data_IF_508508907804
#
_entry.id   IF_508508907804
#
_cell.length_a   1.000
_cell.length_b   1.000
_cell.length_c   1.000
_cell.angle_alpha   90.00
_cell.angle_beta   90.00
_cell.angle_gamma   90.00
#
_symmetry.space_group_name_H-M   'P 1'
#
loop_
_entity.id
_entity.type
_entity.pdbx_description
1 polymer ?
#
# COMPACT_ATOMS: atom_id res chain seq x y z
N UNK A 1 -38.42 -6.10 -12.61
CA UNK A 1 -38.14 -5.01 -13.58
C UNK A 1 -38.41 -4.15 -12.59
N UNK A 2 -36.87 -2.66 -12.21
CA UNK A 2 -36.78 -1.80 -11.75
C UNK A 2 -34.94 -1.65 -11.79
N UNK A 3 -34.71 -1.67 -13.04
CA UNK A 3 -33.38 -1.38 -12.99
C UNK A 3 -33.25 0.42 -13.31
N UNK A 4 -33.26 0.78 -12.15
CA UNK A 4 -32.90 2.35 -11.93
C UNK A 4 -31.04 2.15 -11.97
N UNK A 5 -30.65 2.26 -13.55
CA UNK A 5 -29.22 2.65 -13.67
C UNK A 5 -29.01 3.76 -13.11
N UNK A 6 -28.86 4.13 -11.61
CA UNK A 6 -28.63 5.13 -10.90
C UNK A 6 -27.12 5.33 -10.98
N UNK A 7 -26.97 6.77 -12.06
CA UNK A 7 -26.45 7.66 -12.02
C UNK A 7 -25.84 7.70 -10.55
N UNK A 8 -24.88 7.95 -9.78
CA UNK A 8 -24.97 7.62 -8.49
C UNK A 8 -24.90 9.36 -8.58
N UNK A 9 -25.90 10.18 -8.37
CA UNK A 9 -26.46 11.40 -7.82
C UNK A 9 -25.19 12.10 -6.79
N UNK A 10 -24.69 13.20 -7.24
CA UNK A 10 -23.91 13.78 -6.44
C UNK A 10 -24.46 14.13 -4.98
N UNK A 11 -23.61 13.49 -3.99
CA UNK A 11 -24.18 13.48 -2.78
C UNK A 11 -24.03 14.74 -2.20
N UNK A 12 -24.70 15.21 -1.85
CA UNK A 12 -24.12 16.44 -1.05
C UNK A 12 -23.61 16.15 0.54
N UNK A 13 -23.89 15.55 1.18
CA UNK A 13 -23.26 14.65 2.31
C UNK A 13 -21.52 13.90 2.31
N UNK A 14 -21.72 13.65 0.61
CA UNK A 14 -20.52 13.01 0.78
C UNK A 14 -19.90 14.31 0.31
N UNK A 15 -19.71 15.36 -0.35
CA UNK A 15 -18.89 16.84 -0.33
C UNK A 15 -18.83 17.64 1.45
N UNK A 16 -20.43 17.38 1.20
CA UNK A 16 -19.87 18.13 2.98
C UNK A 16 -19.08 17.04 4.57
N UNK A 17 -19.28 15.57 3.91
CA UNK A 17 -17.74 14.83 4.95
C UNK A 17 -16.59 15.30 4.43
N UNK A 18 -16.55 15.23 2.92
CA UNK A 18 -14.45 15.71 2.71
C UNK A 18 -14.44 17.29 3.50
N UNK A 19 -15.21 17.93 3.46
CA UNK A 19 -15.12 19.42 3.97
C UNK A 19 -14.41 19.16 5.39
N UNK A 20 -15.66 18.83 6.15
CA UNK A 20 -15.61 18.44 7.42
C UNK A 20 -14.56 17.55 8.11
N UNK A 21 -14.05 15.92 7.23
CA UNK A 21 -13.08 15.50 7.94
C UNK A 21 -11.92 15.54 7.18
N UNK A 22 -11.67 16.41 5.98
CA UNK A 22 -10.46 16.26 4.88
C UNK A 22 -10.00 17.32 5.14
N UNK A 23 -10.99 18.62 4.29
CA UNK A 23 -10.29 19.77 4.46
C UNK A 23 -10.26 20.80 4.97
N UNK A 24 -10.93 20.67 6.38
CA UNK A 24 -10.91 21.73 7.16
C UNK A 24 -9.50 21.57 8.58
N UNK A 25 -9.74 20.24 9.23
CA UNK A 25 -8.37 19.68 9.60
C UNK A 25 -7.04 20.08 8.82
N UNK A 26 -6.77 20.02 7.70
CA UNK A 26 -5.80 20.09 6.37
C UNK A 26 -5.38 21.46 7.21
N UNK A 27 -6.33 22.34 6.91
CA UNK A 27 -5.83 23.51 7.06
C UNK A 27 -6.03 24.34 8.36
N UNK A 28 -6.11 23.47 9.21
CA UNK A 28 -5.78 23.78 10.98
C UNK A 28 -4.55 23.05 11.10
N UNK A 29 -4.27 21.82 10.38
CA UNK A 29 -2.67 21.30 10.61
C UNK A 29 -1.43 22.57 9.77
N UNK A 30 -2.07 22.99 8.74
CA UNK A 30 -1.09 23.60 7.93
C UNK A 30 -0.95 25.12 8.84
N UNK A 31 -1.81 25.68 9.59
CA UNK A 31 -1.43 26.74 10.52
C UNK A 31 -1.02 26.30 11.56
N UNK A 32 -0.89 25.70 12.19
CA UNK A 32 0.11 24.94 13.28
C UNK A 32 1.32 24.61 13.02
N UNK A 33 1.73 24.21 11.79
CA UNK A 33 3.09 24.43 11.16
C UNK A 33 3.65 25.49 10.84
N UNK A 34 2.89 26.00 9.95
CA UNK A 34 3.24 27.44 9.93
C UNK A 34 3.65 28.26 10.87
N UNK A 35 2.90 28.77 12.07
CA UNK A 35 2.85 29.20 13.00
C UNK A 35 4.03 28.42 13.97
N UNK A 36 4.93 27.86 13.85
CA UNK A 36 5.72 26.85 14.24
C UNK A 36 5.10 26.34 15.87
N UNK A 37 3.85 26.17 16.64
CA UNK A 37 3.36 26.10 17.71
C UNK A 37 3.96 24.89 18.51
N UNK A 38 4.12 25.45 20.32
CA UNK A 38 4.82 24.85 21.06
C UNK A 38 3.95 23.26 20.92
N UNK A 39 4.81 22.19 21.70
CA UNK A 39 4.56 20.91 21.49
C UNK A 39 3.45 20.65 22.19
N UNK A 40 3.05 21.17 23.11
CA UNK A 40 1.56 21.33 23.39
C UNK A 40 0.71 21.36 22.91
N UNK A 41 0.56 22.69 21.92
CA UNK A 41 -0.44 22.90 21.34
C UNK A 41 -0.22 22.17 20.12
N UNK A 42 1.06 21.24 19.57
CA UNK A 42 0.56 20.36 18.91
C UNK A 42 -0.08 18.64 19.17
N UNK A 43 0.47 18.57 20.52
CA UNK A 43 -0.32 17.16 21.64
C UNK A 43 -1.84 17.51 21.68
N UNK A 44 -2.37 18.95 22.16
CA UNK A 44 -3.82 19.38 21.87
C UNK A 44 -4.41 19.09 20.98
N UNK A 45 -4.07 19.73 19.46
CA UNK A 45 -4.40 19.18 18.49
C UNK A 45 -4.19 17.76 17.98
N UNK A 46 -3.39 17.18 18.17
CA UNK A 46 -3.48 15.84 17.88
C UNK A 46 -4.66 15.26 18.67
N UNK A 47 -4.54 15.36 19.74
CA UNK A 47 -5.65 14.57 20.53
C UNK A 47 -6.92 14.79 20.60
N UNK A 48 -7.43 16.20 20.22
CA UNK A 48 -8.43 17.00 19.49
C UNK A 48 -9.02 15.86 18.00
N UNK A 49 -7.82 15.87 16.93
CA UNK A 49 -7.97 15.36 15.66
C UNK A 49 -7.95 13.89 15.90
N UNK A 50 -7.51 13.24 17.00
CA UNK A 50 -7.82 11.74 16.83
C UNK A 50 -9.17 11.39 17.28
N UNK A 51 -10.01 12.69 18.31
CA UNK A 51 -11.64 12.05 18.82
C UNK A 51 -11.90 12.89 17.32
N UNK A 52 -11.92 13.81 16.94
CA UNK A 52 -12.25 14.42 15.42
C UNK A 52 -12.68 13.50 14.49
N UNK A 53 -11.46 12.67 14.12
CA UNK A 53 -11.00 11.43 13.17
C UNK A 53 -12.51 10.45 13.49
N UNK A 54 -11.93 9.72 14.64
CA UNK A 54 -13.18 8.87 15.39
C UNK A 54 -14.60 8.96 15.00
N UNK A 55 -15.05 10.29 15.09
CA UNK A 55 -16.04 10.21 14.34
C UNK A 55 -16.26 10.14 13.24
N UNK A 56 -15.58 10.80 12.26
CA UNK A 56 -15.99 10.87 11.25
C UNK A 56 -15.98 8.98 10.48
N UNK A 57 -14.71 8.35 11.30
CA UNK A 57 -14.47 7.10 10.91
C UNK A 57 -16.56 6.49 11.68
N UNK A 58 -17.21 6.66 12.27
CA UNK A 58 -18.00 6.67 12.93
C UNK A 58 -19.17 6.41 11.68
N UNK A 59 -18.89 7.46 11.04
CA UNK A 59 -19.85 7.98 9.41
C UNK A 59 -20.30 6.34 8.64
N UNK A 60 -20.94 5.94 8.07
CA UNK A 60 -21.61 4.80 7.52
C UNK A 60 -22.23 5.10 6.19
N UNK A 61 -21.94 5.05 5.07
CA UNK A 61 -22.50 5.38 3.64
C UNK A 61 -23.39 3.92 3.24
N UNK A 62 -22.96 2.68 3.94
CA UNK A 62 -23.79 1.44 3.25
C UNK A 62 -23.50 0.94 2.50
N UNK A 63 -21.95 1.61 1.98
CA UNK A 63 -21.60 1.13 0.44
C UNK A 63 -20.43 0.49 1.46
N UNK A 64 -19.73 -0.62 1.12
CA UNK A 64 -18.54 -1.40 1.76
C UNK A 64 -17.49 -0.49 1.08
N UNK A 65 -17.33 -0.37 -0.16
CA UNK A 65 -15.91 0.29 -0.74
C UNK A 65 -15.87 1.70 -0.29
N UNK A 66 -16.99 2.62 -0.14
CA UNK A 66 -16.81 3.69 0.26
C UNK A 66 -16.36 4.03 1.68
N UNK A 67 -17.02 2.93 2.59
CA UNK A 67 -16.66 3.07 4.10
C UNK A 67 -15.50 2.83 4.50
N UNK A 68 -14.75 1.45 3.73
CA UNK A 68 -13.11 0.71 3.60
C UNK A 68 -12.42 2.33 3.31
N UNK A 69 -12.34 2.87 2.42
CA UNK A 69 -12.19 3.70 1.95
C UNK A 69 -11.85 5.04 2.81
N UNK A 70 -12.81 5.70 2.92
CA UNK A 70 -13.03 6.70 4.51
C UNK A 70 -12.40 6.48 5.45
N UNK A 71 -12.51 4.64 5.55
CA UNK A 71 -11.42 4.78 7.18
C UNK A 71 -10.13 4.32 7.05
N UNK A 72 -9.89 4.34 6.04
CA UNK A 72 -8.31 3.95 5.22
C UNK A 72 -8.03 5.29 5.27
N UNK A 73 -8.01 6.52 4.81
CA UNK A 73 -8.09 7.89 4.28
C UNK A 73 -7.63 8.70 5.56
N UNK A 74 -8.81 8.33 6.62
CA UNK A 74 -9.01 9.58 7.45
C UNK A 74 -7.52 9.06 8.58
N UNK A 75 -7.68 7.33 8.53
CA UNK A 75 -6.77 7.37 9.56
C UNK A 75 -5.07 7.70 8.97
N UNK A 76 -4.95 7.62 7.25
CA UNK A 76 -3.89 8.24 6.84
C UNK A 76 -3.68 9.49 6.97
N UNK A 77 -4.70 9.56 7.31
CA UNK A 77 -4.69 11.71 7.75
C UNK A 77 -3.56 11.62 9.07
N UNK A 78 -4.91 10.82 9.82
CA UNK A 78 -4.15 10.86 11.28
C UNK A 78 -2.85 10.23 11.68
N UNK A 79 -2.18 9.64 10.56
CA UNK A 79 -0.52 9.00 10.10
C UNK A 79 0.38 9.92 9.97
N UNK A 80 -0.35 10.89 8.88
CA UNK A 80 0.12 12.07 8.51
C UNK A 80 0.22 12.74 9.37
N UNK A 81 -0.50 13.30 9.92
CA UNK A 81 -0.61 14.31 10.90
C UNK A 81 0.55 14.34 12.06
N UNK A 82 0.35 12.77 12.66
CA UNK A 82 1.67 12.23 13.73
C UNK A 82 2.68 12.70 13.14
N UNK A 83 2.99 12.06 11.89
CA UNK A 83 4.42 12.05 10.97
C UNK A 83 4.85 13.69 11.51
N UNK A 84 3.84 14.79 10.38
CA UNK A 84 4.59 16.40 10.35
C UNK A 84 4.90 16.42 11.72
N UNK A 85 3.65 16.07 13.01
CA UNK A 85 3.98 17.18 14.03
C UNK A 85 4.93 16.92 15.04
N UNK A 86 5.55 15.81 15.17
CA UNK A 86 6.35 14.93 15.85
C UNK A 86 7.26 14.39 15.21
N UNK A 87 7.48 13.83 14.16
CA UNK A 87 8.91 13.09 13.67
C UNK A 87 9.82 14.54 12.61
N UNK A 88 9.10 15.52 11.84
CA UNK A 88 9.90 16.48 11.28
C UNK A 88 9.62 17.76 11.45
N UNK A 89 10.41 18.21 10.92
CA UNK A 89 10.30 20.11 11.38
C UNK A 89 10.24 20.53 10.00
N UNK A 90 8.99 20.51 9.17
CA UNK A 90 8.26 20.90 8.00
C UNK A 90 9.26 22.30 7.47
N UNK A 91 8.99 23.14 8.17
CA UNK A 91 9.12 24.47 8.14
C UNK A 91 10.52 24.82 8.22
N UNK A 92 11.45 23.99 8.39
CA UNK A 92 12.77 24.17 8.72
C UNK A 92 13.50 23.08 7.93
N UNK A 93 13.40 21.99 7.86
CA UNK A 93 14.09 20.71 6.89
C UNK A 93 13.95 20.88 5.50
N UNK A 94 12.30 21.47 5.11
CA UNK A 94 12.14 21.26 4.10
C UNK A 94 12.40 22.17 2.89
N UNK A 95 12.07 21.89 1.75
CA UNK A 95 12.48 23.62 0.51
C UNK A 95 12.48 22.54 -1.09
N UNK A 96 10.98 23.89 -1.61
CA UNK A 96 10.80 23.02 -3.07
C UNK A 96 11.71 23.96 -3.85
N UNK A 97 11.45 23.47 -5.07
CA UNK A 97 12.83 23.77 -6.31
C UNK A 97 12.66 25.65 -6.20
N UNK A 98 11.34 25.89 -6.03
CA UNK A 98 11.20 27.31 -6.30
C UNK A 98 11.14 27.97 -5.00
N UNK A 99 11.67 27.97 -3.93
CA UNK A 99 12.20 28.81 -2.93
C UNK A 99 13.11 29.09 -2.99
N UNK A 100 14.12 28.24 -3.95
CA UNK A 100 15.68 28.33 -4.15
C UNK A 100 16.39 28.36 -2.51
N UNK A 101 17.14 29.79 -2.40
CA UNK A 101 17.68 29.66 -1.04
C UNK A 101 16.83 30.64 0.13
N UNK A 102 15.71 31.03 -0.03
CA UNK A 102 15.46 31.60 0.78
C UNK A 102 14.51 30.68 1.89
N UNK A 103 14.31 30.86 3.05
CA UNK A 103 13.42 30.83 4.19
C UNK A 103 12.18 31.10 4.10
N UNK A 104 11.60 30.27 4.78
CA UNK A 104 9.80 30.49 4.23
C UNK A 104 9.50 31.07 5.99
N UNK A 105 10.13 31.40 6.66
CA UNK A 105 10.09 31.95 7.97
C UNK A 105 10.34 33.92 7.96
N UNK A 106 10.30 33.94 6.60
CA UNK A 106 10.38 35.22 6.46
C UNK A 106 8.80 36.04 5.29
N UNK A 107 8.03 34.93 4.90
CA UNK A 107 7.09 35.10 4.28
C UNK A 107 5.99 35.71 5.29
N UNK A 108 5.18 36.07 4.19
CA UNK A 108 3.14 36.78 5.18
C UNK A 108 2.96 35.20 5.71
N UNK A 109 2.19 35.52 6.83
CA UNK A 109 1.47 34.38 7.64
C UNK A 109 0.73 33.55 6.18
N UNK A 110 -0.10 33.58 5.63
CA UNK A 110 -0.84 33.14 4.59
C UNK A 110 0.15 32.64 3.42
N UNK A 111 1.38 32.81 3.04
CA UNK A 111 2.62 32.38 2.43
C UNK A 111 2.73 30.99 2.88
N UNK A 112 3.07 31.22 4.08
CA UNK A 112 3.47 30.31 4.89
C UNK A 112 2.15 29.00 5.39
N UNK A 113 1.08 28.90 5.62
CA UNK A 113 0.01 28.22 5.55
C UNK A 113 -0.14 27.38 4.18
N UNK A 114 0.08 28.49 3.04
CA UNK A 114 -0.18 27.75 1.74
C UNK A 114 1.26 27.12 1.59
N UNK A 115 1.95 27.02 1.97
CA UNK A 115 3.70 26.35 1.60
C UNK A 115 3.33 24.95 2.51
N UNK A 116 2.70 24.98 3.66
CA UNK A 116 2.73 23.96 4.58
C UNK A 116 1.46 22.84 4.24
N UNK A 117 0.70 23.58 3.27
CA UNK A 117 -0.46 22.80 2.92
C UNK A 117 0.01 22.14 2.06
N UNK A 118 0.90 22.79 1.44
CA UNK A 118 1.34 22.01 -0.30
C UNK A 118 2.28 20.99 0.28
N UNK A 119 3.28 21.22 1.50
CA UNK A 119 4.25 20.59 2.07
C UNK A 119 3.32 18.91 2.38
N UNK A 120 2.54 19.55 3.37
CA UNK A 120 1.35 18.42 4.24
C UNK A 120 0.67 17.62 2.74
N UNK A 121 0.36 17.56 1.45
CA UNK A 121 -0.14 17.26 0.55
C UNK A 121 0.23 16.47 -0.25
N UNK A 122 1.65 17.10 -1.02
CA UNK A 122 2.91 16.51 -1.48
C UNK A 122 3.16 15.09 -1.25
N UNK A 123 2.08 14.13 -0.85
CA UNK A 123 2.59 12.73 -0.45
C UNK A 123 3.78 12.33 -0.97
N UNK A 124 4.35 12.49 -2.01
CA UNK A 124 5.64 12.17 -2.71
C UNK A 124 6.74 12.94 -2.66
N UNK A 125 6.96 14.15 -2.43
CA UNK A 125 7.79 15.15 -2.72
C UNK A 125 8.03 15.47 -3.34
N UNK A 126 7.15 15.33 -4.94
CA UNK A 126 7.35 16.06 -5.98
C UNK A 126 7.66 17.23 -6.14
N UNK A 127 9.42 17.49 -6.66
CA UNK A 127 10.01 18.69 -6.58
C UNK A 127 10.03 19.60 -5.34
N UNK A 128 10.27 18.73 -4.73
CA UNK A 128 10.96 19.28 -2.99
C UNK A 128 12.26 17.91 -2.58
N UNK A 129 12.96 18.89 -1.74
CA UNK A 129 14.20 17.87 -1.39
C UNK A 129 14.47 16.86 -0.34
N UNK A 130 13.11 16.59 -0.29
CA UNK A 130 12.34 15.35 0.23
C UNK A 130 12.04 13.91 -0.71
N UNK A 131 12.02 14.27 -1.92
CA UNK A 131 11.02 13.07 -2.72
C UNK A 131 11.86 12.37 -2.31
N UNK A 132 10.31 11.17 -2.51
CA UNK A 132 10.39 9.51 -2.62
C UNK A 132 11.49 8.57 -3.45
N UNK A 133 12.19 8.05 -3.39
CA UNK A 133 12.57 7.21 -4.29
C UNK A 133 11.79 6.11 -5.31
N UNK A 134 12.07 6.50 -6.61
CA UNK A 134 10.57 5.67 -7.44
C UNK A 134 9.90 6.41 -8.00
N UNK A 135 9.40 8.01 -7.55
CA UNK A 135 8.86 8.87 -8.60
C UNK A 135 8.96 8.76 -9.90
N UNK A 136 8.46 8.50 -10.79
CA UNK A 136 8.99 8.65 -12.07
C UNK A 136 8.84 9.60 -13.07
N UNK A 137 9.49 9.79 -14.24
CA UNK A 137 10.61 10.94 -14.72
C UNK A 137 9.39 12.23 -14.61
N UNK A 138 9.53 13.43 -14.43
CA UNK A 138 8.73 14.47 -14.97
C UNK A 138 8.34 14.47 -16.42
N UNK A 139 6.99 15.21 -16.57
CA UNK A 139 6.29 14.80 -18.15
C UNK A 139 7.23 16.32 -18.77
N UNK A 140 8.21 16.31 -19.79
CA UNK A 140 8.39 16.96 -20.64
C UNK A 140 7.36 17.15 -22.53
N UNK A 141 6.15 16.65 -22.23
CA UNK A 141 5.27 16.58 -23.09
C UNK A 141 4.99 18.47 -23.10
N UNK A 142 4.51 19.09 -24.08
CA UNK A 142 3.71 20.32 -24.20
C UNK A 142 2.19 20.11 -23.54
N UNK A 143 2.08 21.41 -22.79
CA UNK A 143 0.89 21.36 -22.10
C UNK A 143 -0.45 20.66 -22.45
N UNK A 144 -0.91 21.73 -23.87
CA UNK A 144 -2.16 21.09 -24.96
C UNK A 144 -2.30 19.06 -25.04
N UNK A 145 -0.58 18.87 -25.31
CA UNK A 145 -0.31 17.16 -25.24
C UNK A 145 -0.70 17.24 -23.94
N UNK A 146 0.01 17.05 -22.66
CA UNK A 146 -0.63 16.76 -21.71
C UNK A 146 -1.86 16.67 -21.17
N UNK A 147 -2.55 17.73 -21.42
CA UNK A 147 -3.80 18.13 -21.12
C UNK A 147 -4.76 16.78 -22.06
N UNK A 148 -4.59 16.69 -23.19
CA UNK A 148 -5.09 15.49 -24.04
C UNK A 148 -5.14 14.37 -23.63
N UNK A 149 -3.97 13.64 -23.14
CA UNK A 149 -3.32 12.61 -22.62
C UNK A 149 -3.75 11.94 -21.70
N UNK A 150 -4.36 13.21 -20.64
CA UNK A 150 -4.61 12.99 -19.01
C UNK A 150 -5.71 13.09 -19.08
N UNK A 151 -6.70 13.56 -20.02
CA UNK A 151 -7.94 13.63 -20.42
C UNK A 151 -8.44 12.08 -20.66
N UNK A 152 -7.79 11.43 -21.81
CA UNK A 152 -8.09 10.32 -22.21
C UNK A 152 -7.11 9.06 -20.70
N UNK A 153 -6.61 9.19 -20.01
CA UNK A 153 -6.00 8.86 -18.38
C UNK A 153 -7.12 8.89 -17.61
N UNK A 154 -7.94 9.81 -17.53
CA UNK A 154 -9.24 9.94 -16.82
C UNK A 154 -9.99 9.21 -16.82
N UNK A 155 -10.70 9.43 -18.32
CA UNK A 155 -11.68 8.37 -19.00
C UNK A 155 -11.36 6.49 -18.56
N UNK A 156 -10.16 6.59 -19.27
CA UNK A 156 -9.47 5.24 -19.14
C UNK A 156 -9.65 4.63 -17.19
N UNK A 157 -9.45 5.54 -16.54
CA UNK A 157 -8.98 4.92 -15.37
C UNK A 157 -10.78 4.79 -14.74
N UNK A 158 -11.41 5.55 -15.29
CA UNK A 158 -13.04 5.61 -14.95
C UNK A 158 -13.82 4.21 -15.27
N UNK A 159 -13.22 4.11 -17.07
CA UNK A 159 -14.43 2.65 -17.81
C UNK A 159 -13.08 1.45 -16.59
N UNK A 160 -12.07 1.63 -16.16
CA UNK A 160 -11.46 0.22 -15.91
C UNK A 160 -11.84 0.26 -14.26
N UNK A 161 -12.29 1.10 -13.35
CA UNK A 161 -12.90 0.98 -12.46
C UNK A 161 -14.51 0.42 -12.12
N UNK A 162 -15.02 1.34 -13.80
CA UNK A 162 -15.98 0.47 -13.83
C UNK A 162 -16.05 -1.04 -14.35
N UNK A 163 -15.83 -0.91 -14.87
CA UNK A 163 -15.59 -3.08 -15.34
C UNK A 163 -15.29 -3.30 -14.26
N UNK A 164 -14.31 -2.96 -13.64
CA UNK A 164 -13.48 -3.57 -12.22
C UNK A 164 -14.91 -4.18 -10.84
N UNK A 165 -15.68 -3.12 -11.15
CA UNK A 165 -17.20 -2.86 -10.28
C UNK A 165 -17.88 -3.84 -10.44
N UNK A 166 -18.57 -3.28 -12.31
CA UNK A 166 -19.72 -4.28 -13.04
C UNK A 166 -19.31 -6.05 -12.79
N UNK A 167 -17.98 -6.26 -13.16
CA UNK A 167 -17.42 -7.60 -12.65
C UNK A 167 -17.87 -8.11 -11.43
N UNK A 168 -17.18 -7.36 -10.11
CA UNK A 168 -17.80 -7.95 -9.20
C UNK A 168 -19.00 -8.15 -8.68
N UNK A 169 -19.99 -7.38 -9.27
CA UNK A 169 -21.63 -7.03 -9.32
C UNK A 169 -21.75 -8.40 -9.99
N UNK A 170 -21.34 -8.86 -11.01
CA UNK A 170 -21.71 -9.77 -12.03
C UNK A 170 -21.52 -11.20 -11.39
N UNK A 171 -19.83 -11.57 -10.58
CA UNK A 171 -19.58 -12.61 -10.22
C UNK A 171 -20.37 -13.32 -9.13
N UNK A 172 -20.65 -14.39 -8.83
CA UNK A 172 -21.48 -14.58 -7.92
C UNK A 172 -20.89 -14.54 -6.26
N UNK A 173 -19.36 -15.12 -6.25
CA UNK A 173 -18.28 -15.15 -5.28
C UNK A 173 -18.43 -13.95 -4.93
N UNK A 174 -18.78 -12.41 -5.30
CA UNK A 174 -18.94 -11.13 -4.84
C UNK A 174 -19.81 -10.95 -4.02
N UNK A 175 -21.06 -10.72 -4.77
CA UNK A 175 -22.03 -10.28 -4.95
C UNK A 175 -23.12 -11.26 -3.82
N UNK A 176 -23.14 -12.45 -3.72
CA UNK A 176 -24.06 -13.24 -3.15
C UNK A 176 -22.72 -14.40 -2.44
N UNK A 177 -21.80 -14.62 -1.58
CA UNK A 177 -20.92 -15.37 -1.46
C UNK A 177 -21.62 -16.76 -0.75
N UNK A 178 -21.32 -17.38 -1.13
CA UNK A 178 -21.98 -18.79 -0.21
C UNK A 178 -21.05 -18.76 0.84
N UNK A 179 -21.77 -19.37 1.98
CA UNK A 179 -20.66 -19.34 3.57
C UNK A 179 -19.91 -20.37 3.41
N UNK A 180 -19.84 -20.97 3.08
CA UNK A 180 -18.36 -22.21 2.93
C UNK A 180 -17.53 -21.36 1.61
N UNK A 181 -18.09 -20.59 0.68
CA UNK A 181 -17.04 -20.35 -0.34
C UNK A 181 -16.00 -19.43 0.21
N UNK A 182 -14.81 -19.84 -0.47
CA UNK A 182 -13.37 -18.78 -0.25
C UNK A 182 -12.98 -18.73 -1.90
N UNK A 183 -12.17 -17.95 -1.39
CA UNK A 183 -10.88 -17.40 -2.42
C UNK A 183 -10.31 -19.02 -2.99
N UNK A 184 -9.93 -19.80 -1.79
CA UNK A 184 -9.61 -21.01 -2.17
C UNK A 184 -9.78 -22.02 -2.40
N UNK A 185 -11.77 -22.52 -2.62
CA UNK A 185 -12.33 -23.30 -2.40
C UNK A 185 -12.96 -22.78 -4.34
N UNK A 186 -11.99 -21.93 -4.97
CA UNK A 186 -11.88 -21.37 -6.47
C UNK A 186 -11.05 -22.16 -7.13
N UNK A 187 -11.14 -22.77 -8.48
CA UNK A 187 -9.93 -22.89 -9.30
C UNK A 187 -9.03 -21.79 -9.31
N UNK A 188 -7.17 -22.28 -9.27
CA UNK A 188 -6.50 -21.55 -9.59
C UNK A 188 -6.29 -20.17 -10.64
N UNK A 189 -7.06 -20.68 -11.48
CA UNK A 189 -7.28 -19.33 -12.45
C UNK A 189 -8.67 -18.27 -12.32
N UNK A 190 -9.56 -18.86 -11.51
CA UNK A 190 -10.72 -17.78 -10.74
C UNK A 190 -9.64 -17.03 -9.47
N UNK A 191 -9.12 -17.52 -8.87
CA UNK A 191 -8.37 -17.30 -7.87
C UNK A 191 -7.21 -15.80 -8.55
N UNK A 192 -6.61 -16.20 -9.58
CA UNK A 192 -5.92 -14.78 -10.13
C UNK A 192 -6.99 -14.05 -10.40
N UNK A 193 -7.36 -14.07 -11.36
CA UNK A 193 -9.03 -13.83 -11.88
C UNK A 193 -9.64 -12.76 -10.99
N UNK A 194 -10.12 -13.29 -9.36
CA UNK A 194 -10.49 -12.43 -8.79
C UNK A 194 -9.91 -11.22 -8.22
N UNK A 195 -8.67 -11.97 -7.44
CA UNK A 195 -7.76 -11.17 -7.21
C UNK A 195 -7.23 -10.10 -8.53
N UNK A 196 -6.83 -9.86 -9.32
CA UNK A 196 -6.91 -9.23 -10.32
C UNK A 196 -7.86 -8.06 -10.26
N UNK A 197 -8.84 -8.42 -10.31
CA UNK A 197 -10.15 -7.41 -10.25
C UNK A 197 -10.46 -6.55 -8.61
N UNK A 198 -10.22 -7.34 -7.72
CA UNK A 198 -10.19 -6.68 -6.54
C UNK A 198 -8.67 -5.51 -6.31
N UNK A 199 -7.75 -6.04 -6.96
CA UNK A 199 -6.12 -5.19 -7.20
C UNK A 199 -6.78 -3.84 -8.14
N UNK A 200 -7.77 -4.21 -8.98
CA UNK A 200 -7.87 -3.12 -10.39
C UNK A 200 -8.60 -2.00 -9.78
N UNK A 201 -9.77 -2.51 -8.23
CA UNK A 201 -10.87 -1.26 -7.91
C UNK A 201 -9.24 -0.04 -7.23
N UNK A 202 -8.69 -0.40 -6.35
CA UNK A 202 -7.78 1.08 -6.03
C UNK A 202 -6.98 1.44 -6.40
N UNK A 203 -6.06 0.42 -7.67
CA UNK A 203 -5.32 0.71 -8.41
C UNK A 203 -6.26 1.99 -10.09
N UNK A 204 -7.69 1.59 -10.04
CA UNK A 204 -8.42 2.87 -11.28
C UNK A 204 -8.91 4.04 -10.40
N UNK A 205 -9.36 3.55 -9.10
CA UNK A 205 -9.77 4.46 -8.33
C UNK A 205 -8.89 5.88 -7.79
N UNK A 206 -7.40 5.35 -7.28
CA UNK A 206 -6.42 6.01 -7.66
C UNK A 206 -5.59 7.01 -8.61
N UNK A 207 -5.82 6.22 -10.05
CA UNK A 207 -5.44 6.69 -11.05
C UNK A 207 -6.70 8.08 -11.76
N UNK A 208 -7.71 7.59 -11.25
CA UNK A 208 -8.94 8.49 -11.54
C UNK A 208 -9.04 9.72 -10.90
N UNK A 209 -8.57 9.82 -9.39
CA UNK A 209 -8.99 10.47 -8.64
C UNK A 209 -7.28 11.52 -9.02
N UNK A 210 -6.67 10.83 -9.01
CA UNK A 210 -5.12 11.58 -9.92
C UNK A 210 -5.02 12.15 -10.50
N UNK A 211 -5.52 11.89 -12.14
CA UNK A 211 -5.48 12.10 -12.97
C UNK A 211 -6.58 13.62 -13.25
N UNK A 212 -7.04 13.46 -12.58
CA UNK A 212 -8.99 14.31 -12.22
C UNK A 212 -7.54 15.44 -11.70
N UNK A 213 -7.24 15.63 -10.85
CA UNK A 213 -6.62 16.18 -10.27
C UNK A 213 -5.44 17.12 -10.88
N UNK A 214 -4.88 16.27 -11.53
CA UNK A 214 -4.02 16.80 -12.91
C UNK A 214 -3.87 17.26 -13.87
N UNK A 215 -5.30 17.02 -13.98
CA UNK A 215 -6.26 18.04 -15.56
C UNK A 215 -6.32 19.57 -15.43
N UNK A 216 -7.17 19.10 -13.91
CA UNK A 216 -7.49 20.31 -13.44
C UNK A 216 -6.17 21.60 -12.89
N UNK A 217 -5.57 20.90 -12.36
CA UNK A 217 -4.39 21.90 -12.09
C UNK A 217 -3.31 22.75 -13.32
N UNK A 218 -3.47 21.57 -13.98
CA UNK A 218 -2.67 22.26 -15.40
C UNK A 218 -3.69 22.92 -16.17
N UNK A 219 -5.21 22.65 -16.07
CA UNK A 219 -5.94 23.31 -16.76
C UNK A 219 -5.85 24.95 -16.27
N UNK A 220 -5.87 24.72 -14.99
CA UNK A 220 -5.92 26.51 -14.47
C UNK A 220 -4.77 27.14 -14.07
N UNK A 221 -3.61 26.45 -14.70
CA UNK A 221 -2.24 27.07 -14.55
C UNK A 221 -1.92 26.73 -12.99
N UNK A 222 -2.26 26.14 -11.89
CA UNK A 222 -1.93 26.13 -10.61
C UNK A 222 -0.67 25.44 -10.74
N UNK A 223 -0.45 24.53 -11.47
CA UNK A 223 0.80 23.56 -11.48
C UNK A 223 1.19 23.29 -12.68
N UNK A 224 2.46 23.03 -12.92
CA UNK A 224 3.11 22.33 -14.26
C UNK A 224 2.72 21.13 -14.44
N UNK A 225 2.95 20.21 -15.44
CA UNK A 225 2.65 18.97 -16.09
C UNK A 225 3.87 18.32 -15.31
N UNK A 226 4.87 18.73 -14.91
CA UNK A 226 6.36 18.68 -14.51
C UNK A 226 5.85 18.05 -13.17
N UNK A 227 5.00 18.61 -12.60
CA UNK A 227 4.64 18.52 -11.12
C UNK A 227 3.43 17.20 -10.78
N UNK A 228 3.11 16.26 -12.01
CA UNK A 228 2.07 15.49 -11.80
C UNK A 228 2.82 14.10 -12.60
N UNK A 229 4.17 13.55 -12.06
CA UNK A 229 4.92 12.26 -12.63
C UNK A 229 3.63 11.44 -12.41
N UNK A 230 3.97 10.84 -13.17
CA UNK A 230 2.88 9.04 -13.36
C UNK A 230 3.01 8.64 -11.78
N UNK A 231 1.85 8.15 -11.40
CA UNK A 231 1.42 8.03 -10.14
C UNK A 231 2.06 6.39 -9.63
N UNK A 232 1.54 5.29 -10.84
CA UNK A 232 2.53 4.05 -10.24
C UNK A 232 3.54 4.14 -11.56
N UNK A 233 4.64 3.53 -10.94
CA UNK A 233 5.57 2.62 -11.63
C UNK A 233 5.27 1.69 -13.20
N UNK A 234 6.64 1.36 -13.77
CA UNK A 234 6.20 0.23 -14.59
C UNK A 234 5.48 -0.98 -14.11
N UNK A 235 4.89 -1.83 -14.87
CA UNK A 235 4.35 -2.84 -14.13
C UNK A 235 5.03 -3.97 -15.04
N UNK A 236 5.73 -3.75 -15.80
CA UNK A 236 7.21 -4.50 -16.05
C UNK A 236 8.03 -4.84 -15.04
N UNK A 237 8.25 -4.29 -14.04
CA UNK A 237 9.20 -3.88 -12.94
C UNK A 237 8.71 -5.09 -11.85
N UNK A 238 7.28 -5.17 -11.74
CA UNK A 238 6.38 -5.64 -10.64
C UNK A 238 6.79 -7.40 -10.70
N UNK A 239 8.01 -8.06 -10.91
CA UNK A 239 8.57 -9.53 -10.88
C UNK A 239 8.74 -9.88 -9.85
N UNK A 240 8.73 -9.14 -8.51
CA UNK A 240 9.23 -9.05 -6.78
C UNK A 240 8.10 -8.47 -6.11
N UNK A 241 7.58 -8.76 -5.12
CA UNK A 241 7.27 -8.19 -4.30
C UNK A 241 7.63 -6.95 -3.75
N UNK A 242 9.08 -6.90 -3.47
CA UNK A 242 9.94 -5.71 -3.12
C UNK A 242 9.36 -4.66 -4.56
N UNK A 243 9.82 -4.82 -5.86
CA UNK A 243 9.51 -4.38 -6.77
C UNK A 243 8.10 -3.83 -7.04
N UNK A 244 7.24 -4.33 -7.03
CA UNK A 244 5.76 -4.27 -6.49
C UNK A 244 5.51 -2.88 -5.30
N UNK A 245 5.84 -3.18 -3.90
CA UNK A 245 5.73 -1.94 -3.39
C UNK A 245 6.45 -0.52 -2.89
N UNK A 246 7.72 -1.17 -3.99
CA UNK A 246 9.27 -0.24 -4.20
C UNK A 246 8.88 0.37 -4.72
N UNK A 247 8.88 0.27 -6.29
CA UNK A 247 8.55 0.99 -7.44
C UNK A 247 7.67 0.86 -7.90
N UNK A 248 7.00 -0.09 -8.40
CA UNK A 248 5.85 0.30 -9.21
C UNK A 248 4.38 0.92 -8.48
N UNK A 249 4.31 0.04 -7.32
CA UNK A 249 2.89 1.01 -6.84
C UNK A 249 2.67 2.43 -6.09
N UNK A 250 2.03 3.01 -5.89
CA UNK A 250 1.91 4.40 -5.67
C UNK A 250 2.92 5.70 -5.10
N UNK A 251 4.03 4.68 -4.41
CA UNK A 251 4.61 5.51 -2.84
C UNK A 251 3.98 6.71 -2.65
N UNK A 252 2.42 7.06 -2.04
CA UNK A 252 1.99 7.81 -1.75
C UNK A 252 2.51 7.74 0.05
N UNK A 253 2.68 6.09 0.37
CA UNK A 253 2.63 6.06 1.91
C UNK A 253 3.80 6.09 2.77
N UNK A 254 5.21 6.02 1.66
CA UNK A 254 6.62 5.50 1.64
C UNK A 254 6.95 6.23 2.43
N UNK A 255 6.87 7.52 2.45
CA UNK A 255 7.68 8.32 3.58
C UNK A 255 7.05 8.23 4.78
N UNK A 256 5.88 8.39 4.94
CA UNK A 256 5.41 8.30 6.44
C UNK A 256 5.46 6.89 6.72
N UNK A 257 5.63 5.71 6.55
CA UNK A 257 5.81 4.33 7.09
C UNK A 257 7.07 4.28 7.17
N UNK A 258 8.04 4.62 6.16
CA UNK A 258 9.89 4.37 6.68
C UNK A 258 10.02 5.04 7.05
N UNK A 259 9.33 6.14 7.35
CA UNK A 259 10.26 7.70 8.36
C UNK A 259 9.62 6.74 10.17
N UNK A 260 8.68 6.79 9.86
CA UNK A 260 8.06 6.00 11.34
C UNK A 260 9.20 4.30 11.64
N UNK A 261 9.39 3.99 11.06
CA UNK A 261 10.17 2.47 10.82
C UNK A 261 11.25 3.05 11.03
N UNK A 262 11.96 4.04 10.45
CA UNK A 262 13.38 4.46 10.99
C UNK A 262 13.46 5.13 12.55
N UNK A 263 12.42 5.75 13.04
CA UNK A 263 12.28 5.71 14.31
C UNK A 263 12.02 4.90 15.05
N UNK A 264 11.49 3.78 14.79
CA UNK A 264 10.84 2.34 16.11
C UNK A 264 12.50 2.00 15.60
N UNK A 265 13.39 1.78 14.33
CA UNK A 265 14.94 1.37 14.74
C UNK A 265 15.76 1.98 15.34
N UNK A 266 15.28 3.29 15.18
CA UNK A 266 16.14 3.97 16.05
C UNK A 266 15.89 4.29 17.69
N UNK A 267 14.87 3.97 18.08
CA UNK A 267 14.25 3.61 19.42
C UNK A 267 14.72 2.00 20.31
N UNK A 268 14.74 0.97 19.29
CA UNK A 268 15.26 -0.60 19.37
C UNK A 268 17.30 -0.08 19.34
N UNK A 269 17.44 1.34 19.56
CA UNK A 269 19.03 1.01 19.29
C UNK A 269 19.75 -0.01 18.14
N UNK A 270 19.01 0.08 17.07
CA UNK A 270 19.08 -0.61 16.01
C UNK A 270 20.82 0.22 15.14
N UNK A 271 21.52 -0.35 14.95
CA UNK A 271 22.47 0.44 14.09
C UNK A 271 22.29 0.85 12.87
N UNK A 272 23.12 2.28 12.33
CA UNK A 272 22.45 2.64 11.24
C UNK A 272 23.07 1.77 10.02
N UNK A 273 22.21 1.03 9.09
CA UNK A 273 22.59 0.85 7.60
C UNK A 273 22.70 -0.85 8.44
N UNK A 274 22.78 -1.21 9.48
CA UNK A 274 22.62 -2.91 9.73
C UNK A 274 21.71 -3.41 9.14
N UNK A 275 22.00 -5.12 8.83
CA UNK A 275 20.44 -5.60 8.33
C UNK A 275 19.19 -5.79 9.70
N UNK A 276 20.30 -5.62 10.75
CA UNK A 276 18.80 -5.13 12.14
C UNK A 276 17.73 -3.99 11.80
N UNK A 277 18.56 -3.02 11.60
CA UNK A 277 18.14 -1.82 11.20
C UNK A 277 16.34 -1.58 10.00
N UNK A 278 17.59 -2.72 9.00
CA UNK A 278 16.83 -2.98 7.42
C UNK A 278 15.55 -3.46 8.23
N UNK A 279 15.26 -4.88 8.51
CA UNK A 279 14.56 -5.76 8.91
C UNK A 279 13.60 -5.27 9.76
N UNK A 280 14.02 -4.33 10.50
CA UNK A 280 13.09 -3.64 11.56
C UNK A 280 11.94 -2.49 10.81
N UNK A 281 12.70 -1.95 10.22
CA UNK A 281 12.03 -0.65 9.07
C UNK A 281 11.51 -1.66 8.07
N UNK A 282 11.39 -2.26 7.57
CA UNK A 282 10.40 -3.03 6.66
C UNK A 282 9.33 -3.10 7.36
N UNK A 283 9.60 -4.68 8.75
CA UNK A 283 8.14 -4.78 9.39
C UNK A 283 7.53 -3.78 10.12
N UNK A 284 8.24 -2.53 10.56
CA UNK A 284 7.31 -1.28 10.85
C UNK A 284 6.56 -0.51 10.18
N UNK A 285 7.11 -0.65 8.63
CA UNK A 285 6.71 -0.16 7.71
C UNK A 285 5.22 -0.87 6.69
N UNK A 286 5.28 -1.81 6.92
CA UNK A 286 4.54 -2.76 6.85
C UNK A 286 2.98 -2.94 7.84
N UNK A 287 3.83 -2.84 9.33
CA UNK A 287 2.59 -2.95 9.96
C UNK A 287 2.36 -1.86 10.05
N UNK A 288 2.58 -0.66 10.15
CA UNK A 288 2.07 0.79 10.19
C UNK A 288 0.63 0.70 9.16
N UNK A 289 1.36 0.42 7.83
CA UNK A 289 0.51 0.24 6.72
C UNK A 289 -0.63 -0.86 6.79
N UNK A 290 -0.49 -1.26 7.59
CA UNK A 290 -1.85 -2.28 7.99
C UNK A 290 -2.64 -1.82 9.12
N UNK A 291 -2.21 -1.28 10.12
CA UNK A 291 -2.92 -0.65 10.98
C UNK A 291 -3.44 0.60 10.48
N UNK A 292 -3.01 1.66 9.34
CA UNK A 292 -3.80 2.17 8.74
C UNK A 292 -4.92 2.13 8.04
N UNK A 293 -4.82 0.97 7.02
CA UNK A 293 -5.60 0.49 6.40
C UNK A 293 -7.08 -0.84 7.11
N UNK A 294 -6.55 -0.99 8.42
CA UNK A 294 -7.65 -1.83 9.18
C UNK A 294 -9.00 -0.79 10.27
N UNK A 295 -8.59 0.65 10.08
CA UNK A 295 -9.51 1.65 9.79
C UNK A 295 -10.72 1.03 8.86
N UNK A 296 -9.97 1.01 7.74
CA UNK A 296 -11.40 0.68 6.48
C UNK A 296 -12.02 -0.71 7.39
N UNK A 297 -11.21 -1.39 7.58
CA UNK A 297 -11.78 -2.95 8.32
C UNK A 297 -13.21 -2.02 9.37
N UNK A 298 -12.76 -1.65 10.52
CA UNK A 298 -13.63 -1.07 10.94
C UNK A 298 -14.96 -0.18 10.45
N UNK A 299 -14.38 0.56 9.65
CA UNK A 299 -15.62 1.26 9.06
C UNK A 299 -16.73 0.66 8.17
N UNK A 300 -16.17 -0.52 7.90
CA UNK A 300 -17.29 -1.59 7.05
C UNK A 300 -17.87 -2.46 8.80
N UNK A 301 -17.36 -2.58 9.29
CA UNK A 301 -17.87 -3.65 10.63
C UNK A 301 -18.91 -3.04 11.24
N UNK A 302 -18.15 -1.96 11.65
CA UNK A 302 -18.34 -0.87 13.18
C UNK A 302 -17.79 -1.57 14.67
N UNK A 303 -17.59 -2.87 14.36
CA UNK A 303 -16.66 -3.18 15.48
C UNK A 303 -15.44 -3.27 15.94
N UNK A 304 -15.03 -2.82 16.95
CA UNK A 304 -13.91 -2.95 17.55
C UNK A 304 -12.81 -4.09 17.75
N UNK A 305 -13.46 -5.23 17.87
CA UNK A 305 -12.64 -6.47 18.13
C UNK A 305 -12.44 -7.29 17.30
N UNK A 306 -13.02 -6.38 15.63
CA UNK A 306 -12.75 -6.98 14.22
C UNK A 306 -12.03 -6.38 13.33
N UNK A 307 -10.73 -5.00 14.40
CA UNK A 307 -10.38 -4.31 13.85
C UNK A 307 -8.85 -4.91 13.32
N UNK A 308 -8.98 -4.36 12.06
CA UNK A 308 -7.82 -5.14 11.08
C UNK A 308 -7.71 -7.05 11.13
N UNK A 309 -8.99 -7.33 11.44
CA UNK A 309 -9.11 -9.45 11.07
C UNK A 309 -8.92 -9.39 9.65
N UNK A 310 -9.38 -8.62 8.45
CA UNK A 310 -8.61 -9.09 7.43
C UNK A 310 -7.38 -8.34 6.93
N UNK A 311 -7.26 -7.10 7.28
CA UNK A 311 -6.43 -6.27 6.58
C UNK A 311 -4.98 -6.45 7.02
N UNK A 312 -4.90 -6.40 8.58
CA UNK A 312 -3.48 -6.29 9.13
C UNK A 312 -2.91 -7.46 8.56
N UNK A 313 -3.00 -8.81 8.32
CA UNK A 313 -2.64 -10.35 8.09
C UNK A 313 -2.06 -10.21 6.71
N UNK A 314 -2.77 -9.11 5.81
CA UNK A 314 -2.17 -8.84 4.74
C UNK A 314 -1.07 -8.36 4.20
N UNK A 315 -0.97 -7.23 4.89
CA UNK A 315 0.25 -6.45 5.40
C UNK A 315 1.42 -6.71 6.64
N UNK A 316 1.06 -7.40 7.27
CA UNK A 316 1.83 -8.37 7.74
C UNK A 316 3.11 -9.22 7.02
N UNK A 317 2.21 -9.93 6.39
CA UNK A 317 3.09 -10.69 5.27
C UNK A 317 3.76 -10.53 4.46
N UNK A 318 3.47 -9.39 4.02
CA UNK A 318 4.54 -8.64 2.77
C UNK A 318 6.08 -8.77 3.54
N UNK A 319 6.37 -8.44 4.78
CA UNK A 319 7.86 -8.33 4.93
C UNK A 319 8.61 -9.93 4.68
N UNK A 320 7.91 -10.76 5.33
CA UNK A 320 8.35 -12.06 5.25
C UNK A 320 8.50 -12.74 3.84
N UNK A 321 7.60 -11.71 2.91
CA UNK A 321 7.78 -12.13 1.19
C UNK A 321 9.23 -11.56 0.85
N UNK A 322 8.68 -10.07 1.48
CA UNK A 322 10.48 -9.80 0.71
C UNK A 322 11.48 -10.46 1.24
N UNK A 323 11.62 -10.52 2.53
CA UNK A 323 12.91 -11.05 3.06
C UNK A 323 13.07 -12.64 2.71
N UNK A 324 11.77 -13.47 2.33
CA UNK A 324 12.54 -14.72 1.18
C UNK A 324 12.99 -14.31 0.12
N UNK A 325 12.63 -13.16 -0.65
CA UNK A 325 13.27 -12.71 -1.93
C UNK A 325 14.66 -12.06 -1.50
N UNK A 326 14.84 -11.74 -0.74
CA UNK A 326 16.20 -11.39 -0.41
C UNK A 326 17.47 -12.92 -0.36
N UNK A 327 16.92 -13.38 0.79
CA UNK A 327 17.37 -15.13 0.80
C UNK A 327 17.60 -15.62 -0.50
N UNK A 328 16.77 -15.56 -1.17
CA UNK A 328 16.90 -16.38 -2.49
C UNK A 328 17.21 -16.09 -3.93
N UNK A 329 17.02 -14.51 -4.12
CA UNK A 329 17.54 -13.89 -5.52
C UNK A 329 18.90 -13.72 -5.02
N UNK A 330 19.11 -12.79 -3.87
CA UNK A 330 20.09 -12.22 -3.52
C UNK A 330 21.41 -13.33 -3.47
N UNK A 331 21.68 -14.45 -4.10
CA UNK A 331 23.03 -14.95 -4.19
C UNK A 331 24.37 -14.33 -3.88
N UNK A 332 24.25 -13.25 -4.35
CA UNK A 332 25.47 -12.54 -5.08
C UNK A 332 26.62 -11.21 -4.13
N UNK A 333 25.47 -11.11 -3.06
CA UNK A 333 25.68 -10.10 -2.08
C UNK A 333 26.22 -10.65 -0.96
N UNK A 334 25.23 -11.93 -0.12
CA UNK A 334 24.79 -12.23 1.33
C UNK A 334 26.31 -13.72 1.28
N UNK A 335 27.27 -13.63 0.44
CA UNK A 335 28.29 -14.52 0.22
C UNK A 335 29.40 -13.62 0.68
N UNK A 336 29.27 -11.92 1.19
CA UNK A 336 30.38 -11.41 1.37
C UNK A 336 30.32 -11.65 3.04
N UNK A 337 29.23 -11.68 3.33
CA UNK A 337 29.01 -11.62 5.11
C UNK A 337 28.37 -12.89 5.98
N UNK A 338 29.55 -13.75 6.77
CA UNK A 338 28.91 -14.54 7.48
C UNK A 338 28.29 -14.85 8.06
N UNK A 339 27.64 -13.82 8.88
CA UNK A 339 26.50 -13.59 9.70
C UNK A 339 24.98 -13.89 9.05
N UNK A 340 24.99 -13.02 7.98
CA UNK A 340 24.18 -12.91 6.86
C UNK A 340 23.86 -14.79 6.20
N UNK A 341 24.78 -14.83 5.79
CA UNK A 341 25.01 -16.37 5.12
C UNK A 341 24.51 -17.34 6.17
N UNK A 342 24.93 -17.41 7.49
CA UNK A 342 24.35 -18.38 8.85
C UNK A 342 22.73 -18.09 9.04
N UNK A 343 22.09 -16.49 9.21
CA UNK A 343 21.03 -16.36 9.41
C UNK A 343 19.85 -16.45 8.18
N UNK A 344 20.70 -16.84 7.12
CA UNK A 344 19.86 -16.76 5.70
C UNK A 344 19.45 -18.35 5.69
N UNK A 345 20.83 -19.12 6.07
CA UNK A 345 20.80 -20.60 6.02
C UNK A 345 19.85 -21.16 7.16
N UNK A 346 19.65 -20.71 8.09
CA UNK A 346 18.77 -20.94 9.50
C UNK A 346 17.73 -20.11 9.03
N UNK A 347 17.13 -19.44 8.87
CA UNK A 347 16.06 -19.33 8.08
C UNK A 347 15.13 -20.02 7.34
N UNK A 348 16.27 -20.38 6.27
CA UNK A 348 15.63 -21.11 4.72
C UNK A 348 15.97 -22.70 5.64
N UNK A 349 16.54 -23.21 6.30
CA UNK A 349 15.88 -24.73 6.87
C UNK A 349 14.93 -24.82 7.90
N UNK A 350 14.94 -23.89 8.91
CA UNK A 350 14.30 -23.70 10.01
C UNK A 350 12.58 -23.68 9.56
N UNK A 351 12.47 -22.52 8.58
CA UNK A 351 11.23 -22.26 8.32
C UNK A 351 10.23 -22.90 7.02
N UNK A 352 11.34 -23.25 5.93
CA UNK A 352 10.73 -23.80 4.91
C UNK A 352 11.27 -25.19 4.59
N UNK A 353 12.30 -25.63 5.19
CA UNK A 353 12.77 -27.19 4.84
C UNK A 353 13.69 -26.91 3.74
N UNK A 354 13.61 -25.66 3.14
CA UNK A 354 14.13 -25.96 1.18
C UNK A 354 15.82 -25.58 1.53
N UNK A 355 16.44 -26.62 0.77
CA UNK A 355 17.95 -26.62 0.38
C UNK A 355 18.25 -25.04 -0.15
N UNK A 356 19.26 -24.23 0.06
CA UNK A 356 20.26 -22.88 -0.35
C UNK A 356 19.82 -23.10 -1.70
N UNK A 357 20.16 -24.00 -2.82
CA UNK A 357 20.54 -24.23 -3.91
C UNK A 357 19.82 -23.58 -5.33
N UNK A 358 18.37 -24.13 -4.39
CA UNK A 358 17.22 -23.65 -5.37
C UNK A 358 16.76 -22.15 -5.81
N UNK A 359 16.78 -22.08 -7.02
CA UNK A 359 16.29 -20.86 -7.47
C UNK A 359 14.86 -20.35 -7.34
N UNK A 360 14.03 -19.28 -6.84
CA UNK A 360 12.79 -18.72 -7.12
C UNK A 360 12.93 -17.83 -8.34
N UNK A 361 11.85 -17.91 -9.22
CA UNK A 361 11.74 -17.02 -9.53
C UNK A 361 10.47 -15.91 -9.69
N UNK A 362 9.38 -16.16 -9.02
CA UNK A 362 8.17 -15.70 -8.81
C UNK A 362 7.66 -15.94 -7.65
N UNK A 363 7.08 -14.85 -6.80
CA UNK A 363 6.66 -15.29 -5.23
C UNK A 363 5.14 -14.20 -5.45
N UNK A 364 4.00 -14.28 -5.67
CA UNK A 364 2.91 -13.83 -5.53
C UNK A 364 2.27 -14.09 -4.04
N UNK A 365 2.68 -13.53 -3.02
CA UNK A 365 2.19 -13.17 -2.27
C UNK A 365 0.91 -12.19 -2.17
N UNK A 366 -0.44 -13.14 -1.95
CA UNK A 366 -1.81 -12.21 -2.02
C UNK A 366 -2.60 -12.56 -1.18
N UNK A 367 -3.10 -12.11 0.08
CA UNK A 367 -4.17 -12.73 0.98
C UNK A 367 -5.52 -12.05 0.47
N UNK A 368 -6.44 -13.90 0.37
CA UNK A 368 -7.69 -12.81 0.52
C UNK A 368 -8.63 -13.13 1.47
N UNK A 369 -9.06 -12.60 1.94
CA UNK A 369 -10.06 -13.04 3.46
C UNK A 369 -11.67 -13.02 3.18
N UNK A 370 -12.43 -13.60 3.61
CA UNK A 370 -13.74 -13.63 2.95
C UNK A 370 -14.59 -13.83 4.31
N UNK A 371 -15.27 -13.42 4.71
CA UNK A 371 -16.04 -13.30 6.10
C UNK A 371 -17.13 -14.07 5.76
N UNK A 372 -17.51 -15.20 6.53
CA UNK A 372 -18.88 -15.50 6.82
C UNK A 372 -19.90 -14.55 7.57
N UNK A 373 -20.81 -13.94 6.78
CA UNK A 373 -22.00 -13.30 7.09
C UNK A 373 -22.73 -13.70 8.36
N UNK A 374 -23.46 -15.04 7.78
CA UNK A 374 -24.53 -15.84 8.57
C UNK A 374 -24.54 -16.50 9.36
N UNK A 375 -23.32 -16.66 10.28
CA UNK A 375 -23.50 -17.49 11.41
C UNK A 375 -23.38 -17.20 13.26
N UNK A 376 -22.60 -15.92 13.01
CA UNK A 376 -22.33 -15.48 14.41
C UNK A 376 -21.33 -16.23 14.81
N UNK A 377 -20.28 -17.19 14.18
CA UNK A 377 -19.47 -17.81 14.58
C UNK A 377 -18.40 -17.71 13.99
N UNK A 378 -17.39 -16.79 13.57
CA UNK A 378 -16.72 -16.61 12.49
C UNK A 378 -14.95 -17.29 12.63
N UNK A 379 -15.16 -18.49 12.00
CA UNK A 379 -13.90 -19.78 12.23
C UNK A 379 -12.96 -18.91 11.25
N UNK A 380 -11.91 -18.93 11.90
CA UNK A 380 -10.49 -18.90 11.11
C UNK A 380 -10.45 -19.79 10.23
N UNK A 381 -10.34 -19.20 8.41
CA UNK A 381 -9.82 -19.97 7.67
C UNK A 381 -8.67 -19.65 6.26
N UNK A 382 -7.93 -19.42 6.81
CA UNK A 382 -6.30 -19.42 6.27
C UNK A 382 -6.14 -18.34 5.20
N UNK A 383 -4.08 -18.68 5.65
CA UNK A 383 -3.49 -17.78 4.18
C UNK A 383 -3.18 -18.43 2.79
N UNK A 384 -3.50 -17.27 1.86
CA UNK A 384 -3.12 -17.84 0.34
C UNK A 384 -1.54 -17.21 0.27
N UNK A 385 -0.75 -18.59 -0.49
CA UNK A 385 0.64 -17.65 -1.08
C UNK A 385 -0.09 -18.51 -2.40
N UNK A 386 -0.11 -17.92 -3.54
CA UNK A 386 -0.81 -18.04 -4.85
C UNK A 386 0.54 -18.41 -5.66
N UNK A 387 1.55 -19.29 -5.14
CA UNK A 387 2.10 -20.49 -5.87
C UNK A 387 3.63 -19.71 -6.06
N UNK A 388 4.59 -20.69 -5.68
CA UNK A 388 6.30 -20.16 -6.33
C UNK A 388 6.47 -21.22 -7.50
N UNK A 389 6.93 -20.62 -8.08
CA UNK A 389 8.35 -21.50 -9.54
C UNK A 389 9.22 -21.85 -8.64
N UNK A 390 9.95 -22.86 -9.18
CA UNK A 390 11.03 -23.28 -8.48
C UNK A 390 11.77 -24.12 -9.67
N UNK A 391 13.20 -23.04 -10.14
CA UNK A 391 13.71 -24.25 -11.12
C UNK A 391 14.99 -24.42 -10.34
N UNK A 392 15.37 -25.85 -10.61
CA UNK A 392 16.79 -26.28 -10.56
C UNK A 392 17.79 -26.01 -11.24
N UNK A 393 18.63 -25.34 -11.63
CA UNK A 393 19.77 -25.18 -12.69
C UNK A 393 20.61 -26.75 -12.27
N UNK A 394 20.56 -28.12 -13.60
CA UNK A 394 21.33 -28.39 -12.95
C UNK A 394 23.15 -28.02 -13.07
N UNK A 395 23.89 -28.72 -11.86
CA UNK A 395 25.24 -28.48 -11.96
C UNK A 395 26.03 -28.37 -13.43
N UNK A 396 26.84 -27.32 -13.72
CA UNK A 396 27.08 -27.39 -15.30
C UNK A 396 27.20 -28.57 -16.16
N UNK A 397 26.53 -28.42 -16.72
CA UNK A 397 26.77 -29.30 -18.13
C UNK A 397 27.17 -28.78 -19.05
N UNK A 398 27.76 -28.91 -20.48
CA UNK A 398 28.16 -27.90 -20.97
C UNK A 398 26.86 -27.09 -22.06
N UNK A 399 27.66 -26.13 -22.60
CA UNK A 399 26.98 -24.65 -22.76
C UNK A 399 26.21 -25.05 -24.71
N UNK A 400 25.61 -25.84 -24.76
CA UNK A 400 24.91 -26.28 -26.27
C UNK A 400 23.46 -27.07 -26.01
N UNK A 401 22.92 -27.10 -24.94
CA UNK A 401 21.20 -27.22 -24.83
C UNK A 401 20.55 -26.60 -23.63
N UNK A 402 20.08 -25.57 -24.18
CA UNK A 402 18.80 -24.62 -22.92
C UNK A 402 17.98 -25.37 -23.49
N UNK A 403 17.10 -26.49 -22.55
CA UNK A 403 15.81 -27.56 -22.66
C UNK A 403 15.30 -26.32 -21.53
N UNK A 404 14.30 -26.16 -22.32
CA UNK A 404 13.14 -25.51 -21.19
C UNK A 404 12.18 -26.63 -20.58
N UNK A 405 12.60 -26.90 -19.48
CA UNK A 405 11.87 -28.06 -18.78
C UNK A 405 10.41 -27.33 -18.17
N UNK A 406 9.56 -27.54 -18.20
CA UNK A 406 8.05 -27.45 -18.62
C UNK A 406 7.50 -27.16 -16.64
N UNK A 407 7.57 -26.64 -15.95
CA UNK A 407 6.12 -26.41 -14.62
C UNK A 407 6.50 -27.40 -14.25
N UNK A 408 6.87 -27.35 -12.87
CA UNK A 408 6.56 -27.93 -11.62
C UNK A 408 5.85 -26.64 -10.75
N UNK A 409 4.59 -26.87 -10.38
CA UNK A 409 4.15 -25.86 -9.68
C UNK A 409 4.35 -26.60 -8.45
N UNK A 410 4.39 -26.19 -7.21
CA UNK A 410 4.62 -26.66 -6.00
C UNK A 410 3.82 -25.63 -5.09
N UNK A 411 2.56 -26.01 -4.00
CA UNK A 411 1.43 -25.07 -3.11
C UNK A 411 2.44 -25.44 -2.07
N UNK A 412 2.82 -25.04 -0.71
CA UNK A 412 3.06 -24.96 0.50
C UNK A 412 2.08 -24.36 0.87
N UNK A 413 1.19 -25.65 1.55
CA UNK A 413 0.66 -24.72 2.95
C UNK A 413 1.30 -24.70 4.08
N UNK A 414 1.32 -23.23 4.27
CA UNK A 414 1.76 -23.50 5.96
C UNK A 414 0.48 -23.24 7.06
N UNK A 415 0.19 -23.68 7.86
CA UNK A 415 -0.86 -24.00 8.37
C UNK A 415 -0.68 -23.66 10.31
N UNK A 416 -1.02 -22.08 10.42
CA UNK A 416 -0.83 -21.89 11.75
C UNK A 416 -1.75 -22.41 12.80
N UNK A 417 -1.81 -23.90 13.35
CA UNK A 417 -2.31 -23.46 14.97
C UNK A 417 -2.06 -22.44 15.35
N UNK A 418 -2.88 -22.25 16.64
CA UNK A 418 -2.68 -20.92 17.13
C UNK A 418 -3.24 -21.39 18.89
N UNK A 419 -3.13 -23.03 19.18
CA UNK A 419 -3.10 -23.64 20.01
C UNK A 419 -2.15 -24.18 20.57
N UNK A 420 -1.03 -24.52 18.95
CA UNK A 420 -0.08 -24.48 19.54
C UNK A 420 1.43 -23.45 18.94
N UNK A 421 2.50 -23.30 19.61
CA UNK A 421 3.33 -21.89 19.25
C UNK A 421 3.80 -22.81 17.99
N UNK A 422 3.36 -23.85 17.34
CA UNK A 422 3.99 -24.40 16.53
C UNK A 422 3.24 -23.99 14.82
N UNK A 423 4.63 -24.01 13.95
CA UNK A 423 3.92 -23.67 12.09
C UNK A 423 4.40 -25.24 11.81
N UNK A 424 3.05 -25.67 11.20
CA UNK A 424 3.28 -27.36 10.66
C UNK A 424 3.06 -26.62 9.12
N UNK A 425 4.16 -26.77 8.45
CA UNK A 425 4.26 -26.59 6.62
C UNK A 425 3.61 -28.04 6.49
N UNK A 426 2.70 -28.08 5.76
CA UNK A 426 2.42 -29.20 5.08
C UNK A 426 2.53 -28.96 3.52
N UNK A 427 3.98 -29.63 2.95
CA UNK A 427 4.08 -29.78 1.53
C UNK A 427 3.00 -31.17 1.23
N UNK A 428 2.16 -30.27 0.04
CA UNK A 428 1.08 -31.67 -0.87
C UNK A 428 1.61 -31.19 -2.31
N UNK A 429 1.47 -32.38 -2.59
CA UNK A 429 1.81 -33.10 -4.44
C UNK A 429 2.35 -32.53 -4.93
N UNK A 430 3.24 -32.54 -5.47
CA UNK A 430 3.80 -32.36 -6.93
C UNK A 430 2.29 -32.03 -8.04
N UNK A 431 1.79 -30.84 -8.29
CA UNK A 431 1.39 -30.46 -9.71
C UNK A 431 1.93 -30.39 -10.90
N UNK A 432 2.13 -32.04 -11.89
CA UNK A 432 2.80 -32.08 -13.06
C UNK A 432 1.62 -31.41 -13.61
N UNK A 433 1.46 -30.25 -14.94
CA UNK A 433 1.12 -29.91 -16.02
C UNK A 433 1.18 -31.39 -16.78
#
# INVERSE_FOLDING_TARGET
MNNEHAFQKFDPRTLLFSIKYIFIPALLLACLLAFRCHIWGRLLFFGWYTTYLQEGMSVRTGNTWSDYSNGSTLSGELMKTFYLLFLVKPALDWRHKLDGNKSIANRPWWQRIYWCLCAAYTMRGVGWNYQVRGVPLPSRISRPRFLGCTALRVVASYLLLDFAQCSMQAIPFFENPQPDATMRSQSYHHQVFYMAICFTVPYGALRYYYYSGAFLAVLTHYSSQEDWPDLFGNWFDAFSVRNVWGKTWHQMLRRHCTSIGKSIARFLCAPRGSISSLIIQIFAAFLVSGIMHSFGDYTVVGQWHRFGFMTLPFFSLQPFAILFEEIFFSRSHISQDKETYILATHLSKTMLGIPMDTRVVHVFVCMVYQPDYSSGIWERRYLTVLGYSFYSIPTPVNSSRLTFLCKQYRTIRVRADVRSTTWKVEANSIVSI
#
